data_IF_025444068333
#
_entry.id   IF_025444068333
#
_cell.length_a   1.000
_cell.length_b   1.000
_cell.length_c   1.000
_cell.angle_alpha   90.00
_cell.angle_beta   90.00
_cell.angle_gamma   90.00
#
_symmetry.space_group_name_H-M   'P 1'
#
loop_
_entity.id
_entity.type
_entity.pdbx_description
1 polymer ?
#
# COMPACT_ATOMS: atom_id res chain seq x y z
N UNK A 1 15.45 -3.55 -9.15
CA UNK A 1 14.20 -3.86 -8.86
C UNK A 1 13.08 -3.04 -9.95
N UNK A 2 12.22 -3.81 -10.43
CA UNK A 2 11.10 -3.08 -11.17
C UNK A 2 9.88 -2.44 -10.81
N UNK A 3 9.44 -1.19 -11.09
CA UNK A 3 8.31 -0.51 -10.24
C UNK A 3 7.36 -1.70 -9.34
N UNK A 4 7.16 -1.88 -10.07
CA UNK A 4 5.80 -3.26 -10.32
C UNK A 4 5.60 -4.31 -9.18
N UNK A 5 7.11 -4.90 -9.39
CA UNK A 5 8.18 -5.40 -8.88
C UNK A 5 8.39 -5.15 -6.72
N UNK A 6 8.33 -3.66 -6.72
CA UNK A 6 8.73 -2.98 -5.39
C UNK A 6 7.55 -3.20 -4.15
N UNK A 7 6.23 -2.88 -4.32
CA UNK A 7 4.97 -2.93 -3.81
C UNK A 7 5.30 -4.76 -3.39
N UNK A 8 5.56 -5.78 -4.37
CA UNK A 8 4.86 -7.76 -4.24
C UNK A 8 6.39 -7.50 -2.99
N UNK A 9 7.72 -7.19 -3.62
CA UNK A 9 8.67 -7.59 -2.52
C UNK A 9 8.69 -7.07 -1.08
N UNK A 10 8.18 -5.90 -1.13
CA UNK A 10 7.59 -4.92 0.12
C UNK A 10 6.76 -6.07 1.13
N UNK A 11 5.42 -6.18 0.26
CA UNK A 11 4.66 -7.18 1.12
C UNK A 11 5.04 -8.69 1.19
N UNK A 12 5.99 -9.09 0.56
CA UNK A 12 6.33 -10.77 0.80
C UNK A 12 7.16 -10.81 2.25
N UNK A 13 7.84 -9.36 2.09
CA UNK A 13 9.21 -9.21 3.53
C UNK A 13 8.21 -8.62 4.67
N UNK A 14 7.10 -7.97 4.90
CA UNK A 14 6.08 -7.48 5.47
C UNK A 14 5.55 -9.01 6.19
N UNK A 15 5.05 -9.73 5.23
CA UNK A 15 4.57 -10.52 5.14
C UNK A 15 5.29 -11.99 6.09
N UNK A 16 6.40 -11.88 5.81
CA UNK A 16 7.18 -13.01 6.64
C UNK A 16 8.05 -12.19 7.89
N UNK A 17 7.84 -11.12 8.46
CA UNK A 17 8.52 -10.09 9.10
C UNK A 17 9.85 -10.43 8.87
N UNK A 18 10.33 -10.20 7.65
CA UNK A 18 11.95 -10.61 7.48
C UNK A 18 12.53 -9.17 7.28
N UNK A 19 13.74 -8.68 8.38
CA UNK A 19 13.79 -7.86 8.49
C UNK A 19 15.21 -7.84 7.69
N UNK A 20 15.82 -8.60 6.91
CA UNK A 20 17.09 -8.93 6.50
C UNK A 20 16.30 -8.01 4.79
N UNK A 21 15.11 -9.23 4.45
CA UNK A 21 14.58 -8.54 3.39
C UNK A 21 14.20 -7.30 3.07
N UNK A 22 13.55 -6.67 4.51
CA UNK A 22 13.22 -4.90 4.02
C UNK A 22 14.04 -4.44 4.39
N UNK A 23 15.88 -4.35 4.91
CA UNK A 23 16.49 -3.49 4.96
C UNK A 23 17.27 -3.55 3.27
N UNK A 24 17.21 -4.96 2.54
CA UNK A 24 17.40 -4.60 1.43
C UNK A 24 16.74 -3.80 0.15
N UNK A 25 15.51 -3.61 0.71
CA UNK A 25 14.34 -2.82 0.22
C UNK A 25 14.37 -1.36 0.26
N UNK A 26 14.54 -1.22 1.08
CA UNK A 26 14.33 0.20 1.81
C UNK A 26 15.94 0.66 1.95
N UNK A 27 15.95 2.26 1.22
CA UNK A 27 17.10 3.26 1.39
C UNK A 27 17.58 3.15 2.98
N UNK A 28 18.75 3.28 3.12
CA UNK A 28 19.11 3.57 4.57
C UNK A 28 18.46 5.14 5.48
N UNK A 29 18.69 6.07 4.32
CA UNK A 29 17.52 7.40 4.30
C UNK A 29 16.75 7.23 4.04
N UNK A 30 15.84 6.24 3.85
CA UNK A 30 14.96 6.13 3.53
C UNK A 30 13.41 7.22 4.78
N UNK A 31 12.38 7.60 4.05
CA UNK A 31 11.30 8.42 4.84
C UNK A 31 10.02 7.76 4.72
N UNK A 32 9.59 7.76 5.79
CA UNK A 32 8.09 7.13 6.11
C UNK A 32 7.10 8.27 6.45
N UNK A 33 6.01 8.71 5.73
CA UNK A 33 5.53 9.72 6.20
C UNK A 33 3.85 9.25 6.44
N UNK A 34 3.16 9.80 7.72
CA UNK A 34 2.25 9.55 8.43
C UNK A 34 0.99 10.66 7.93
N UNK A 35 0.34 10.37 7.34
CA UNK A 35 -0.62 11.47 6.84
C UNK A 35 -0.86 12.19 8.37
N UNK A 36 -1.49 13.46 8.33
CA UNK A 36 -1.18 14.36 10.02
C UNK A 36 -3.13 14.01 10.46
N UNK A 37 -3.70 13.78 9.65
CA UNK A 37 -5.04 13.27 10.07
C UNK A 37 -5.29 11.77 10.27
N UNK A 38 -4.11 11.26 10.63
CA UNK A 38 -4.17 9.80 11.36
C UNK A 38 -3.54 9.87 12.95
N UNK A 39 -4.11 9.55 13.80
CA UNK A 39 -3.54 9.42 15.54
C UNK A 39 -2.12 9.30 15.50
N UNK A 40 -1.75 9.28 14.49
CA UNK A 40 0.18 9.06 14.79
C UNK A 40 0.48 9.86 13.88
N UNK A 41 0.17 10.78 13.29
CA UNK A 41 0.83 11.67 11.94
C UNK A 41 1.98 11.82 12.18
N UNK A 42 2.76 12.37 11.02
CA UNK A 42 4.28 12.73 11.08
C UNK A 42 5.06 12.04 10.50
N UNK A 43 6.67 12.04 10.19
CA UNK A 43 7.72 11.79 9.93
C UNK A 43 8.81 11.20 10.70
N UNK A 44 8.94 9.70 9.94
CA UNK A 44 10.49 8.98 10.51
C UNK A 44 10.86 9.50 9.59
N UNK A 45 12.39 9.02 9.77
CA UNK A 45 13.67 9.05 8.96
C UNK A 45 14.30 7.83 9.12
N UNK A 46 15.40 7.09 7.84
CA UNK A 46 16.15 5.81 8.56
C UNK A 46 15.66 4.45 8.55
N UNK A 47 15.76 3.83 7.80
CA UNK A 47 15.70 2.13 7.46
C UNK A 47 15.42 1.42 8.25
N UNK A 48 16.02 1.59 9.80
CA UNK A 48 15.98 0.42 10.89
C UNK A 48 14.62 1.29 11.76
N UNK A 49 14.07 2.75 11.38
CA UNK A 49 12.80 3.41 11.74
C UNK A 49 12.13 3.21 11.14
N UNK A 50 11.68 3.52 9.90
CA UNK A 50 10.53 2.81 9.19
C UNK A 50 10.48 1.37 9.31
N UNK A 51 11.04 0.49 8.89
CA UNK A 51 11.25 -1.24 9.24
C UNK A 51 10.08 -0.79 10.49
N UNK A 52 10.61 -0.80 11.60
CA UNK A 52 9.83 -0.50 13.12
C UNK A 52 8.44 0.30 13.43
N UNK A 53 8.57 1.55 12.52
CA UNK A 53 7.44 1.80 12.12
C UNK A 53 6.34 1.16 11.48
N UNK A 54 7.03 0.63 10.54
CA UNK A 54 5.58 -0.34 9.83
C UNK A 54 5.22 -1.33 10.42
N UNK A 55 6.42 -2.19 11.10
CA UNK A 55 6.06 -3.55 11.78
C UNK A 55 4.98 -3.13 12.51
N UNK A 56 4.90 -1.91 13.60
CA UNK A 56 4.06 -1.46 14.44
C UNK A 56 2.57 -1.04 13.78
N UNK A 57 2.82 -0.33 12.61
CA UNK A 57 1.46 0.01 12.28
C UNK A 57 0.56 -1.16 11.75
N UNK A 58 1.61 -2.28 11.40
CA UNK A 58 0.80 -3.23 11.13
C UNK A 58 0.26 -4.45 12.52
N UNK A 59 0.89 -4.35 13.20
CA UNK A 59 0.14 -4.84 14.49
C UNK A 59 -0.90 -4.42 15.28
N UNK A 60 -1.24 -3.26 14.62
CA UNK A 60 -2.01 -2.59 15.04
C UNK A 60 -3.63 -2.48 14.47
N UNK A 61 -3.55 -3.07 13.23
CA UNK A 61 -4.30 -3.39 12.09
C UNK A 61 -4.29 -4.67 11.49
N UNK A 62 -4.56 -5.68 12.89
CA UNK A 62 -4.50 -7.45 12.60
C UNK A 62 -6.04 -7.71 11.47
N UNK A 63 -6.93 -6.97 11.12
CA UNK A 63 -8.28 -6.95 10.68
C UNK A 63 -7.92 -6.99 9.52
N UNK A 64 -6.79 -6.46 8.80
CA UNK A 64 -7.02 -5.79 7.83
C UNK A 64 -5.87 -6.84 6.74
N UNK A 65 -5.63 -7.64 5.76
CA UNK A 65 -5.01 -8.10 4.56
C UNK A 65 -4.07 -6.73 4.30
N UNK A 66 -3.14 -6.99 3.40
CA UNK A 66 -1.86 -6.09 2.44
C UNK A 66 -2.02 -6.58 1.20
N UNK A 67 -2.25 -5.36 0.80
CA UNK A 67 -2.70 -6.01 -0.77
C UNK A 67 -1.77 -5.14 -1.97
N UNK A 68 -1.07 -5.57 -2.96
CA UNK A 68 -0.65 -4.73 -3.61
C UNK A 68 -1.68 -3.81 -4.78
N UNK A 69 -1.58 -2.45 -4.93
CA UNK A 69 -2.23 -1.52 -5.27
C UNK A 69 -1.47 -0.61 -6.34
N UNK A 70 -1.99 0.31 -7.22
CA UNK A 70 -1.59 1.45 -7.97
C UNK A 70 -2.19 3.10 -6.87
N UNK A 71 -0.95 3.39 -6.25
CA UNK A 71 -1.52 4.54 -5.58
C UNK A 71 -1.53 6.02 -6.31
N UNK A 72 -2.40 6.60 -6.79
CA UNK A 72 -1.90 7.88 -7.77
C UNK A 72 -0.98 8.01 -8.74
N UNK A 73 -0.70 6.66 -9.03
CA UNK A 73 0.10 6.08 -10.07
C UNK A 73 1.12 6.12 -9.69
N UNK A 74 1.82 5.99 -8.20
CA UNK A 74 2.90 5.17 -7.81
C UNK A 74 2.40 3.86 -7.35
N UNK A 75 3.22 2.86 -7.64
CA UNK A 75 3.41 1.24 -6.63
C UNK A 75 3.36 1.61 -5.11
N UNK A 76 2.46 0.64 -4.74
CA UNK A 76 1.97 0.82 -3.15
C UNK A 76 1.68 -0.33 -2.72
N UNK A 77 0.76 -0.19 -1.37
CA UNK A 77 -0.03 -1.32 -0.72
C UNK A 77 -1.16 -0.94 -0.27
N UNK A 78 -2.30 -1.54 -0.23
CA UNK A 78 -4.10 -0.89 0.16
C UNK A 78 -3.40 -2.01 1.53
N UNK A 79 -4.24 -1.74 2.82
CA UNK A 79 -4.55 -2.47 3.69
C UNK A 79 -6.33 -2.63 4.04
N UNK A 80 -6.52 -3.62 3.35
CA UNK A 80 -8.45 -4.29 2.77
C UNK A 80 -8.46 -4.84 4.52
N UNK A 81 -9.75 -4.98 4.83
CA UNK A 81 -10.26 -5.47 5.74
C UNK A 81 -10.72 -7.06 5.02
N UNK A 82 -11.93 -7.74 5.53
CA UNK A 82 -12.23 -8.86 4.74
C UNK A 82 -13.61 -8.51 3.93
N UNK A 83 -14.50 -7.21 4.29
CA UNK A 83 -15.55 -6.67 3.81
C UNK A 83 -14.95 -6.10 2.73
N UNK A 84 -13.89 -5.74 2.11
CA UNK A 84 -12.98 -4.86 1.10
C UNK A 84 -13.08 -4.04 1.35
N UNK A 85 -13.10 -3.47 2.31
CA UNK A 85 -13.10 -1.35 3.31
C UNK A 85 -11.80 -1.59 3.19
N UNK A 86 -10.87 -0.57 2.50
CA UNK A 86 -9.94 -0.03 2.52
C UNK A 86 -9.80 0.99 3.42
N UNK A 87 -8.76 0.71 4.55
CA UNK A 87 -8.13 1.39 5.72
C UNK A 87 -7.29 1.84 5.74
N UNK A 88 -6.45 1.67 4.92
CA UNK A 88 -5.03 2.30 4.59
C UNK A 88 -4.03 2.24 3.16
N UNK A 89 -3.73 2.95 2.86
CA UNK A 89 -2.90 3.10 1.60
C UNK A 89 -1.73 3.54 1.78
N UNK A 90 -0.28 2.94 0.98
CA UNK A 90 1.08 3.08 1.47
C UNK A 90 1.64 3.20 0.19
N UNK A 91 1.64 4.48 -0.71
CA UNK A 91 2.52 4.73 -1.68
C UNK A 91 4.23 4.44 -1.18
N UNK A 92 4.98 4.24 -2.40
CA UNK A 92 6.14 4.16 -2.67
C UNK A 92 6.75 4.84 -3.34
N UNK A 93 7.58 5.42 -3.37
CA UNK A 93 8.79 6.38 -4.13
C UNK A 93 9.88 5.18 -4.31
N UNK A 94 10.52 5.01 -5.63
CA UNK A 94 11.69 4.59 -5.73
C UNK A 94 12.96 5.06 -6.22
N UNK A 95 14.12 4.57 -6.00
CA UNK A 95 15.24 5.42 -6.42
C UNK A 95 15.07 5.36 -8.16
N UNK A 96 15.78 6.29 -8.43
CA UNK A 96 15.56 6.09 -10.10
C UNK A 96 14.00 6.22 -10.96
N UNK A 97 13.01 7.17 -10.03
CA UNK A 97 11.73 7.67 -10.25
C UNK A 97 11.18 7.00 -11.07
N UNK A 98 9.98 7.75 -12.01
CA UNK A 98 9.15 7.43 -12.89
C UNK A 98 9.61 7.37 -14.53
N UNK A 99 10.46 6.15 -14.27
CA UNK A 99 10.65 5.97 -16.20
C UNK A 99 11.99 5.75 -16.46
N UNK A 100 13.22 5.77 -15.64
CA UNK A 100 14.62 5.30 -15.59
C UNK A 100 14.68 3.66 -14.93
N UNK A 101 15.34 3.40 -15.74
CA UNK A 101 15.29 2.11 -15.53
C UNK A 101 17.15 2.17 -15.92
N UNK A 102 17.63 2.16 -14.99
CA UNK A 102 19.10 1.68 -14.47
C UNK A 102 19.54 0.16 -14.49
N UNK A 103 20.36 0.40 -15.86
CA UNK A 103 20.68 -1.35 -16.48
C UNK A 103 22.02 -1.32 -15.55
N UNK A 104 22.29 -0.83 -14.24
CA UNK A 104 23.27 -0.99 -13.46
C UNK A 104 22.89 -1.66 -12.11
N UNK A 105 23.48 -3.42 -12.04
CA UNK A 105 23.25 -3.99 -10.91
C UNK A 105 23.05 -3.16 -9.82
N UNK A 106 22.95 -2.23 -9.20
CA UNK A 106 22.62 -1.57 -7.94
C UNK A 106 20.94 -1.55 -7.60
N UNK A 107 20.15 -2.77 -7.15
CA UNK A 107 18.84 -2.90 -7.27
C UNK A 107 18.57 -1.59 -6.61
N UNK A 108 17.32 -0.65 -7.20
CA UNK A 108 16.50 0.10 -6.91
C UNK A 108 15.95 0.13 -5.46
N UNK A 109 15.92 0.94 -4.54
CA UNK A 109 15.53 1.01 -3.52
C UNK A 109 14.47 1.97 -2.99
N UNK A 110 13.74 1.55 -2.00
CA UNK A 110 12.50 2.34 -1.31
C UNK A 110 12.96 3.24 -0.98
N UNK A 111 12.57 4.54 -1.04
CA UNK A 111 13.47 5.76 -0.58
C UNK A 111 12.57 6.93 -0.06
N UNK A 112 11.43 6.94 -0.38
CA UNK A 112 9.74 7.25 0.53
C UNK A 112 8.82 6.15 0.62
N UNK A 113 8.44 6.62 1.46
CA UNK A 113 6.87 5.85 1.61
C UNK A 113 5.63 7.04 2.44
N UNK A 114 4.65 6.84 2.38
CA UNK A 114 3.72 7.85 2.70
C UNK A 114 2.29 6.92 2.57
N UNK A 115 2.22 6.84 4.34
CA UNK A 115 0.84 6.73 4.67
C UNK A 115 -0.10 6.91 5.22
N UNK A 116 -1.21 6.58 4.39
CA UNK A 116 -2.87 7.31 4.54
C UNK A 116 -4.03 6.58 5.50
N UNK A 117 -4.20 6.49 6.13
CA UNK A 117 -4.98 5.86 7.04
C UNK A 117 -6.31 7.15 7.10
N UNK A 118 -6.89 8.11 6.65
CA UNK A 118 -7.18 9.27 7.38
C UNK A 118 -9.18 8.94 6.69
N UNK A 119 -10.04 8.47 6.96
CA UNK A 119 -11.47 7.68 6.13
C UNK A 119 -11.86 9.19 5.36
N UNK A 120 -11.66 10.05 5.71
CA UNK A 120 -11.88 11.00 5.01
C UNK A 120 -11.59 10.97 3.42
N UNK A 121 -10.30 10.54 3.21
CA UNK A 121 -8.93 10.46 1.93
C UNK A 121 -9.08 9.36 1.68
N UNK A 122 -9.70 8.24 2.02
CA UNK A 122 -10.28 6.87 1.75
C UNK A 122 -11.34 6.60 1.04
N UNK A 123 -12.49 7.87 1.25
CA UNK A 123 -13.65 7.59 0.18
C UNK A 123 -13.84 7.43 -0.94
N UNK A 124 -12.83 7.83 -1.56
CA UNK A 124 -12.25 7.34 -3.56
C UNK A 124 -12.35 5.84 -3.30
N UNK A 125 -11.32 5.47 -2.98
CA UNK A 125 -11.21 3.93 -2.67
C UNK A 125 -12.20 2.93 -2.05
N UNK A 126 -13.16 3.46 -1.16
CA UNK A 126 -14.06 3.07 -1.37
C UNK A 126 -15.83 2.77 -1.69
N UNK A 127 -15.35 4.46 -2.41
CA UNK A 127 -16.53 3.94 -3.41
C UNK A 127 -17.22 3.23 -4.28
N UNK A 128 -16.38 2.28 -4.93
CA UNK A 128 -16.55 1.30 -5.53
C UNK A 128 -17.00 0.23 -4.97
N UNK A 129 -17.75 0.00 -4.32
CA UNK A 129 -18.26 -1.68 -3.74
C UNK A 129 -19.51 -2.00 -4.77
N UNK A 130 -19.06 -3.46 -5.46
CA UNK A 130 -20.24 -4.36 -5.44
C UNK A 130 -20.10 -4.87 -4.32
N UNK A 131 -21.41 -4.46 -3.42
CA UNK A 131 -22.09 -5.77 -2.58
C UNK A 131 -21.90 -6.88 -2.75
N UNK A 132 -20.81 -7.60 -2.07
CA UNK A 132 -21.30 -9.23 -2.13
C UNK A 132 -22.72 -9.37 -1.88
N UNK A 133 -23.45 -9.96 -2.29
CA UNK A 133 -24.68 -10.60 -1.86
C UNK A 133 -26.00 -10.03 -2.27
N UNK A 134 -26.14 -9.34 -3.19
CA UNK A 134 -27.24 -8.75 -3.71
C UNK A 134 -27.29 -9.66 -4.79
N UNK A 135 -28.35 -10.74 -5.40
CA UNK A 135 -28.59 -11.44 -6.46
C UNK A 135 -29.11 -10.14 -7.12
N UNK A 136 -28.24 -9.67 -8.24
CA UNK A 136 -28.82 -9.62 -9.69
C UNK A 136 -30.23 -10.33 -9.74
N UNK A 137 -31.41 -10.12 -9.61
CA UNK A 137 -33.00 -10.06 -9.56
C UNK A 137 -32.44 -9.83 -10.91
N UNK A 138 -32.75 -10.46 -12.04
CA UNK A 138 -33.03 -10.70 -13.46
C UNK A 138 -34.34 -10.30 -13.64
N UNK A 139 -35.07 -9.44 -13.30
CA UNK A 139 -36.53 -9.76 -14.15
C UNK A 139 -36.86 -8.32 -15.29
N UNK A 140 -36.93 -8.53 -16.50
CA UNK A 140 -37.22 -7.68 -17.42
C UNK A 140 -38.97 -7.36 -17.00
N UNK A 141 -39.61 -6.53 -18.20
CA UNK A 141 -40.48 -7.32 -18.98
C UNK A 141 -39.93 -7.59 -20.00
N UNK A 142 -40.41 -8.72 -20.70
CA UNK A 142 -40.56 -8.79 -21.84
C UNK A 142 -42.01 -7.51 -22.36
N UNK A 143 -41.86 -7.28 -23.57
CA UNK A 143 -42.67 -6.92 -24.60
C UNK A 143 -42.34 -6.77 -25.91
N UNK A 144 -43.27 -8.33 -26.20
CA UNK A 144 -43.60 -8.66 -27.31
C UNK A 144 -44.52 -7.14 -27.93
N UNK A 145 -43.95 -7.08 -29.08
CA UNK A 145 -45.01 -6.80 -30.21
C UNK A 145 -45.03 -5.68 -31.15
#
# INVERSE_FOLDING_TARGET
>A
MRRDGAAAALLVALRAGDDVALARLIDVEARLTIDTGDSGGGSVRGRARVIRTLARLLVGRADAGLEPAEVNGCPGLALRRDDGTVTGVLALEIEGGAGTVSGDGGGAAIVELWLQASPAKLERWNRRRPVPGRPVTDRGPARSE
#
